data_IF_148032698812
#
_entry.id   IF_148032698812
#
_cell.length_a   1.000
_cell.length_b   1.000
_cell.length_c   1.000
_cell.angle_alpha   90.00
_cell.angle_beta   90.00
_cell.angle_gamma   90.00
#
_symmetry.space_group_name_H-M   'P 1'
#
loop_
_entity.id
_entity.type
_entity.pdbx_description
1 polymer ?
#
# COMPACT_ATOMS: atom_id res chain seq x y z
N UNK A 1 -18.22 88.18 -23.23
CA UNK A 1 -17.45 87.24 -21.64
C UNK A 1 -16.44 86.16 -22.75
N UNK A 2 -15.08 86.74 -22.55
CA UNK A 2 -14.03 85.85 -22.85
C UNK A 2 -13.85 85.50 -21.83
N UNK A 3 -13.94 83.60 -21.83
CA UNK A 3 -13.27 83.17 -21.35
C UNK A 3 -11.66 83.14 -20.67
N UNK A 4 -11.42 83.43 -19.73
CA UNK A 4 -9.74 83.52 -19.16
C UNK A 4 -9.28 81.90 -18.81
N UNK A 5 -9.03 80.87 -20.08
CA UNK A 5 -8.60 79.82 -19.54
C UNK A 5 -6.71 80.02 -18.96
N UNK A 6 -6.63 79.82 -17.90
CA UNK A 6 -5.49 79.76 -16.81
C UNK A 6 -4.53 79.12 -17.62
N UNK A 7 -3.63 79.52 -17.90
CA UNK A 7 -1.93 78.63 -18.53
C UNK A 7 -1.73 77.32 -17.17
N UNK A 8 -1.98 77.64 -15.85
CA UNK A 8 -1.69 76.62 -15.09
C UNK A 8 -2.44 75.63 -14.71
N UNK A 9 -3.68 75.34 -15.26
CA UNK A 9 -4.24 74.13 -15.32
C UNK A 9 -4.47 73.26 -16.46
N UNK A 10 -4.09 73.82 -17.26
CA UNK A 10 -3.44 72.96 -18.67
C UNK A 10 -2.43 72.03 -18.39
N UNK A 11 -1.26 72.95 -17.90
CA UNK A 11 0.19 71.79 -17.38
C UNK A 11 0.05 71.02 -16.30
N UNK A 12 -1.22 70.84 -15.57
CA UNK A 12 -1.44 69.74 -14.78
C UNK A 12 -2.23 68.65 -15.15
N UNK A 13 -3.04 69.01 -15.93
CA UNK A 13 -3.87 67.88 -16.62
C UNK A 13 -3.08 66.88 -17.58
N UNK A 14 -1.60 67.27 -17.99
CA UNK A 14 -0.80 66.90 -18.92
C UNK A 14 0.31 65.97 -18.51
N UNK A 15 0.25 66.22 -17.23
CA UNK A 15 1.15 65.03 -15.82
C UNK A 15 0.67 63.79 -15.71
N UNK A 16 -0.94 63.80 -16.09
CA UNK A 16 -1.31 62.46 -15.50
C UNK A 16 -1.93 61.52 -16.10
N UNK A 17 -1.25 61.68 -17.36
CA UNK A 17 -0.86 60.79 -18.86
C UNK A 17 0.20 59.78 -19.05
N UNK A 18 0.33 58.69 -18.95
CA UNK A 18 1.60 57.81 -19.29
C UNK A 18 2.42 57.42 -18.36
N UNK A 19 1.94 56.83 -16.84
CA UNK A 19 2.32 55.69 -16.00
C UNK A 19 1.88 54.54 -16.71
N UNK A 20 1.39 53.71 -17.55
CA UNK A 20 1.23 52.37 -18.14
C UNK A 20 2.19 51.71 -17.24
N UNK A 21 2.49 51.25 -16.24
CA UNK A 21 3.07 50.49 -16.11
C UNK A 21 2.56 48.85 -16.68
N UNK A 22 3.68 48.73 -18.26
CA UNK A 22 3.59 47.51 -18.73
C UNK A 22 4.45 46.39 -17.73
N UNK A 23 3.42 45.51 -17.19
CA UNK A 23 3.81 44.40 -16.46
C UNK A 23 4.24 43.84 -17.38
N UNK A 24 5.74 43.41 -17.75
CA UNK A 24 6.17 42.48 -18.29
C UNK A 24 5.55 40.96 -18.02
N UNK A 25 4.47 40.53 -19.61
CA UNK A 25 3.95 39.71 -19.64
C UNK A 25 4.53 38.26 -19.39
N UNK A 26 5.03 37.79 -17.94
CA UNK A 26 5.61 36.90 -17.63
C UNK A 26 4.43 35.56 -18.03
N UNK A 27 5.34 34.02 -18.55
CA UNK A 27 5.01 33.02 -18.16
C UNK A 27 3.45 32.87 -17.17
N UNK A 28 2.69 32.26 -17.37
CA UNK A 28 2.12 31.34 -16.34
C UNK A 28 2.03 30.13 -15.95
N UNK A 29 1.87 29.50 -15.39
CA UNK A 29 1.98 27.86 -15.08
C UNK A 29 1.22 27.39 -13.94
N UNK A 30 0.49 26.48 -14.36
CA UNK A 30 -0.54 25.63 -13.98
C UNK A 30 0.23 24.39 -13.43
N UNK A 31 0.27 24.22 -12.64
CA UNK A 31 0.31 22.65 -11.88
C UNK A 31 -0.46 21.70 -11.66
N UNK A 32 -0.42 20.49 -12.21
CA UNK A 32 -1.58 19.43 -11.64
C UNK A 32 -1.03 18.12 -11.66
N UNK A 33 -1.21 17.39 -10.20
CA UNK A 33 -0.43 16.49 -9.77
C UNK A 33 -1.22 15.24 -8.90
N UNK A 34 -0.91 14.11 -9.51
CA UNK A 34 -1.95 13.16 -9.01
C UNK A 34 -1.73 13.17 -6.78
N UNK A 35 -2.78 13.54 -6.54
CA UNK A 35 -2.71 13.43 -5.15
C UNK A 35 -1.78 12.48 -4.23
N UNK A 36 -2.23 10.85 -4.85
CA UNK A 36 -1.86 9.77 -4.41
C UNK A 36 -0.68 9.22 -5.61
N UNK A 37 0.47 9.69 -5.94
CA UNK A 37 1.44 9.14 -7.08
C UNK A 37 1.61 7.22 -6.99
N UNK A 38 1.93 6.80 -7.24
CA UNK A 38 2.70 5.81 -7.28
C UNK A 38 4.18 5.96 -6.58
N UNK A 39 4.54 5.18 -6.18
CA UNK A 39 6.13 5.56 -5.39
C UNK A 39 7.34 5.57 -6.72
N UNK A 40 7.10 4.59 -7.51
CA UNK A 40 7.87 4.68 -8.63
C UNK A 40 8.31 5.36 -9.74
N UNK A 41 9.06 6.18 -9.73
CA UNK A 41 9.21 7.31 -10.74
C UNK A 41 9.11 6.67 -12.39
N UNK A 42 9.85 5.25 -12.22
CA UNK A 42 9.73 4.62 -13.76
C UNK A 42 7.93 5.04 -14.13
N UNK A 43 6.87 5.09 -13.29
CA UNK A 43 5.97 5.24 -13.56
C UNK A 43 5.35 6.43 -13.87
N UNK A 44 6.24 7.38 -13.55
CA UNK A 44 5.85 9.26 -13.65
C UNK A 44 6.46 9.18 -15.18
N UNK A 45 7.30 8.71 -15.37
CA UNK A 45 7.92 9.27 -16.85
C UNK A 45 7.09 8.58 -17.61
N UNK A 46 6.46 7.16 -17.76
CA UNK A 46 5.89 6.82 -18.13
C UNK A 46 3.81 7.28 -18.74
N UNK A 47 3.54 7.60 -17.43
CA UNK A 47 1.93 8.04 -17.35
C UNK A 47 2.21 9.65 -17.81
N UNK A 48 1.53 10.18 -18.47
CA UNK A 48 1.43 11.47 -19.11
C UNK A 48 0.36 11.96 -17.93
N UNK A 49 -0.80 11.69 -16.80
CA UNK A 49 -1.83 11.80 -16.11
C UNK A 49 -0.97 12.09 -14.38
N UNK A 50 0.28 11.57 -14.14
CA UNK A 50 0.92 12.00 -12.75
C UNK A 50 1.25 13.12 -12.72
N UNK A 51 2.00 13.75 -13.89
CA UNK A 51 2.17 15.15 -13.60
C UNK A 51 2.41 16.27 -14.73
N UNK A 52 1.33 17.02 -14.78
CA UNK A 52 0.89 17.34 -16.24
C UNK A 52 1.39 18.68 -15.79
N UNK A 53 2.42 19.77 -16.35
CA UNK A 53 2.58 21.23 -16.12
C UNK A 53 1.95 21.78 -17.51
N UNK A 54 1.26 23.03 -17.54
CA UNK A 54 0.16 23.50 -18.55
C UNK A 54 1.26 25.15 -18.27
N UNK A 55 1.99 25.06 -19.27
CA UNK A 55 2.46 26.63 -19.32
C UNK A 55 1.40 27.54 -20.75
N UNK A 56 1.11 28.76 -20.13
CA UNK A 56 0.32 30.00 -20.60
C UNK A 56 1.65 31.04 -21.54
N UNK A 57 1.69 31.30 -22.41
CA UNK A 57 2.59 32.13 -22.82
C UNK A 57 1.55 33.47 -23.81
N UNK A 58 1.02 34.56 -22.62
CA UNK A 58 0.11 35.09 -23.16
C UNK A 58 0.67 36.53 -24.46
N UNK A 59 2.06 36.22 -25.05
CA UNK A 59 2.20 36.89 -25.78
C UNK A 59 2.01 36.56 -27.14
N UNK A 60 2.36 37.38 -28.49
CA UNK A 60 2.13 36.92 -29.58
C UNK A 60 3.26 36.39 -30.41
N UNK A 61 4.25 36.33 -29.45
CA UNK A 61 5.93 35.95 -29.67
C UNK A 61 6.18 34.32 -29.25
N UNK A 62 7.00 33.27 -29.45
CA UNK A 62 7.90 32.47 -28.62
C UNK A 62 8.20 33.11 -27.15
N UNK A 63 8.39 32.55 -26.34
CA UNK A 63 9.09 32.88 -25.11
C UNK A 63 10.23 31.63 -24.98
N UNK A 64 11.83 31.72 -25.28
CA UNK A 64 12.40 30.57 -24.17
C UNK A 64 12.62 30.52 -22.63
N UNK A 65 12.67 29.40 -22.30
CA UNK A 65 13.04 28.81 -21.08
C UNK A 65 13.11 27.92 -20.79
N UNK A 66 13.65 27.53 -19.18
CA UNK A 66 14.21 26.51 -18.74
C UNK A 66 13.26 25.65 -17.83
N UNK A 67 13.04 24.71 -17.56
CA UNK A 67 12.17 24.73 -15.97
C UNK A 67 13.34 24.09 -14.97
N UNK A 68 12.94 25.16 -14.09
CA UNK A 68 13.02 24.97 -12.21
C UNK A 68 12.13 24.53 -11.76
N UNK A 69 12.28 23.26 -10.98
CA UNK A 69 11.73 22.35 -10.41
C UNK A 69 12.43 22.32 -9.06
N UNK A 70 12.11 22.34 -7.68
CA UNK A 70 12.44 22.15 -6.59
C UNK A 70 11.09 21.07 -5.86
N UNK A 71 11.82 20.13 -5.13
CA UNK A 71 11.32 19.03 -4.26
C UNK A 71 11.77 19.07 -3.08
N UNK A 72 10.62 18.98 -2.04
CA UNK A 72 11.04 18.98 -0.72
C UNK A 72 10.21 17.81 -0.11
N UNK A 73 10.69 17.18 0.64
CA UNK A 73 10.51 16.31 1.32
C UNK A 73 10.39 16.65 3.10
N UNK A 74 8.86 16.40 3.38
CA UNK A 74 9.06 16.37 5.24
C UNK A 74 9.52 17.61 5.30
N UNK A 75 9.62 19.16 4.61
CA UNK A 75 9.65 19.49 4.76
C UNK A 75 11.24 20.59 4.85
N UNK A 76 12.28 19.41 4.12
CA UNK A 76 13.22 19.32 4.02
C UNK A 76 13.97 19.36 2.99
N UNK A 77 14.85 20.02 1.99
CA UNK A 77 15.49 19.86 0.75
C UNK A 77 15.57 18.76 0.41
N UNK A 78 15.19 18.12 -0.89
CA UNK A 78 15.43 16.64 -1.59
C UNK A 78 15.79 16.63 -2.88
N UNK A 79 15.35 17.84 -3.37
CA UNK A 79 15.86 17.48 -4.96
C UNK A 79 15.70 18.80 -5.58
N UNK A 80 16.17 19.49 -6.70
CA UNK A 80 16.25 20.67 -7.88
C UNK A 80 16.66 20.06 -9.44
N UNK A 81 16.40 20.62 -10.27
CA UNK A 81 16.68 20.79 -11.10
C UNK A 81 18.72 21.85 -11.44
N UNK A 82 18.63 21.76 -11.93
CA UNK A 82 20.64 22.17 -12.34
C UNK A 82 20.40 23.25 -13.79
N UNK A 83 19.87 24.43 -13.27
CA UNK A 83 19.71 25.10 -14.41
C UNK A 83 20.36 25.04 -15.62
N UNK A 84 21.84 24.75 -15.07
CA UNK A 84 23.02 24.88 -16.07
C UNK A 84 23.00 23.33 -17.40
N UNK A 85 22.31 22.25 -16.75
CA UNK A 85 21.64 20.96 -17.87
C UNK A 85 20.31 20.93 -18.10
N UNK A 86 19.73 21.81 -17.79
CA UNK A 86 18.24 21.93 -18.01
C UNK A 86 18.14 22.24 -19.75
N UNK A 87 17.09 21.20 -20.28
CA UNK A 87 17.15 21.88 -22.24
C UNK A 87 16.26 23.11 -22.14
N UNK A 88 16.90 23.59 -22.92
CA UNK A 88 15.90 25.07 -23.54
C UNK A 88 14.73 24.74 -24.23
N UNK A 89 13.08 25.32 -23.91
CA UNK A 89 12.61 24.93 -24.46
C UNK A 89 11.78 26.40 -25.07
N UNK A 90 11.23 25.99 -26.67
CA UNK A 90 10.38 27.55 -27.00
C UNK A 90 8.83 27.20 -26.50
N UNK A 91 7.96 28.36 -25.75
CA UNK A 91 6.73 28.13 -25.29
C UNK A 91 6.26 29.23 -26.38
N UNK A 92 5.32 28.85 -27.36
CA UNK A 92 4.71 29.19 -28.20
C UNK A 92 3.75 30.07 -27.26
N UNK A 93 3.10 31.10 -28.43
CA UNK A 93 1.44 31.93 -27.91
C UNK A 93 0.59 30.71 -27.94
N UNK A 94 -0.07 31.01 -26.67
CA UNK A 94 -1.37 30.21 -26.19
C UNK A 94 -1.04 29.44 -24.78
N UNK A 95 -1.22 27.96 -25.01
CA UNK A 95 -1.05 26.89 -23.79
C UNK A 95 -0.18 26.12 -24.30
N UNK A 96 0.65 25.34 -23.84
CA UNK A 96 1.18 23.63 -24.35
C UNK A 96 1.59 23.25 -22.89
N UNK A 97 1.11 21.88 -22.82
CA UNK A 97 1.55 20.71 -22.14
C UNK A 97 3.02 20.17 -21.73
N UNK A 98 3.42 20.06 -20.90
CA UNK A 98 4.92 19.29 -20.57
C UNK A 98 4.60 18.50 -19.44
N UNK A 99 5.23 17.39 -19.32
CA UNK A 99 5.41 16.06 -18.60
C UNK A 99 6.45 15.69 -17.44
N UNK A 100 6.69 15.11 -16.76
CA UNK A 100 7.86 14.45 -15.98
C UNK A 100 9.03 14.75 -16.51
N UNK A 101 9.14 13.55 -17.64
CA UNK A 101 10.44 13.92 -17.85
C UNK A 101 10.95 15.21 -18.71
N UNK A 102 10.26 16.21 -19.33
CA UNK A 102 10.42 17.67 -19.44
C UNK A 102 10.91 18.51 -18.07
N UNK A 103 10.07 18.06 -17.10
CA UNK A 103 10.53 18.85 -15.45
C UNK A 103 11.42 18.53 -14.83
N UNK A 104 12.02 17.19 -14.12
CA UNK A 104 12.71 16.21 -14.03
C UNK A 104 13.39 15.62 -14.43
N UNK A 105 14.34 15.60 -15.65
CA UNK A 105 15.17 14.87 -15.99
C UNK A 105 16.23 14.41 -15.36
N UNK A 106 16.74 13.27 -15.35
CA UNK A 106 17.59 12.48 -13.84
C UNK A 106 19.01 13.10 -14.16
N UNK A 107 19.49 13.21 -14.86
CA UNK A 107 20.83 13.81 -15.77
C UNK A 107 21.09 15.31 -15.00
N UNK A 108 19.66 15.95 -15.00
CA UNK A 108 20.24 17.42 -14.51
C UNK A 108 19.53 17.81 -13.30
N UNK A 109 19.42 16.81 -12.29
CA UNK A 109 18.55 17.24 -11.15
C UNK A 109 19.73 16.23 -9.80
N UNK A 110 19.77 17.62 -9.42
CA UNK A 110 21.02 17.73 -8.17
C UNK A 110 19.81 16.72 -6.62
N UNK A 111 20.10 16.17 -6.14
CA UNK A 111 19.31 15.08 -5.04
C UNK A 111 20.44 15.31 -3.82
N UNK A 112 19.82 15.98 -2.62
CA UNK A 112 20.33 15.90 -1.70
C UNK A 112 21.14 14.79 -0.82
N UNK A 113 22.49 14.86 -0.50
CA UNK A 113 23.33 13.88 -0.02
C UNK A 113 22.23 12.86 1.12
N UNK A 114 22.39 12.12 1.50
CA UNK A 114 21.93 10.93 2.17
C UNK A 114 20.57 10.09 2.09
N UNK A 115 19.91 10.73 1.07
CA UNK A 115 18.21 10.13 0.56
C UNK A 115 18.71 9.31 -0.77
N UNK A 116 20.19 9.58 -1.42
CA UNK A 116 19.94 8.96 -2.25
C UNK A 116 20.34 7.47 -2.43
N UNK A 117 21.13 6.53 -1.47
CA UNK A 117 21.30 5.20 -2.02
C UNK A 117 19.87 4.07 -2.73
N UNK A 118 18.80 4.44 -2.25
CA UNK A 118 17.43 3.82 -2.59
C UNK A 118 16.78 3.92 -3.55
N UNK A 119 16.47 5.70 -3.64
CA UNK A 119 15.80 5.98 -4.56
C UNK A 119 16.15 6.13 -6.18
N UNK A 120 17.93 5.99 -5.95
CA UNK A 120 18.03 6.46 -6.99
C UNK A 120 18.53 5.08 -7.82
N UNK A 121 18.91 3.70 -7.22
CA UNK A 121 19.05 2.73 -6.86
C UNK A 121 17.74 1.77 -7.39
N UNK A 122 16.65 1.76 -6.89
CA UNK A 122 15.35 1.16 -7.24
C UNK A 122 14.37 1.79 -7.83
N UNK A 123 14.68 3.08 -8.15
CA UNK A 123 13.64 3.95 -8.60
C UNK A 123 12.71 4.47 -8.04
N UNK A 124 12.15 4.06 -6.68
CA UNK A 124 11.43 4.55 -5.53
C UNK A 124 11.46 5.12 -4.95
N UNK A 125 10.57 6.30 -4.59
CA UNK A 125 10.71 6.97 -3.69
C UNK A 125 10.26 6.87 -2.12
N UNK A 126 10.92 7.19 -1.63
CA UNK A 126 10.49 6.87 -0.12
C UNK A 126 9.14 7.43 0.06
N UNK A 127 8.36 6.94 1.27
CA UNK A 127 7.66 7.42 2.28
C UNK A 127 7.78 8.37 2.82
N UNK A 128 6.57 9.50 2.38
CA UNK A 128 6.59 10.63 3.00
C UNK A 128 5.66 12.04 2.83
N UNK A 129 5.83 13.31 3.10
CA UNK A 129 5.31 14.35 2.53
C UNK A 129 6.21 14.84 1.40
N UNK A 130 5.92 15.55 0.64
CA UNK A 130 6.36 15.88 -0.72
C UNK A 130 5.94 17.39 -0.85
N UNK A 131 6.75 18.74 -1.28
CA UNK A 131 6.01 19.77 -2.02
C UNK A 131 7.08 19.72 -3.20
N UNK A 132 6.12 19.93 -4.75
CA UNK A 132 6.72 20.05 -5.91
C UNK A 132 6.58 20.89 -6.56
N UNK A 133 7.57 21.93 -6.45
CA UNK A 133 7.31 23.27 -6.84
C UNK A 133 7.90 23.60 -8.45
N UNK A 134 7.25 24.61 -9.16
CA UNK A 134 7.61 24.48 -10.55
C UNK A 134 7.21 26.01 -10.75
N UNK A 135 8.79 26.53 -11.84
CA UNK A 135 8.84 27.34 -12.62
C UNK A 135 9.62 27.86 -13.43
N UNK A 136 9.59 28.84 -14.83
CA UNK A 136 10.35 29.30 -15.57
C UNK A 136 11.64 30.09 -15.54
N UNK A 137 12.97 29.52 -15.80
CA UNK A 137 13.57 30.50 -15.65
C UNK A 137 14.52 30.93 -17.09
N UNK A 138 14.92 32.27 -17.55
CA UNK A 138 15.20 32.68 -18.81
C UNK A 138 16.60 31.89 -19.03
N UNK A 139 17.01 31.65 -19.94
CA UNK A 139 17.91 30.76 -20.44
C UNK A 139 19.58 30.97 -20.20
N UNK A 140 19.40 32.37 -20.43
CA UNK A 140 20.58 33.08 -20.23
C UNK A 140 20.79 33.89 -18.91
N UNK A 141 19.84 34.63 -18.35
CA UNK A 141 19.91 34.99 -17.45
C UNK A 141 20.17 34.41 -15.72
N UNK A 142 19.21 33.37 -16.02
CA UNK A 142 18.50 32.35 -15.00
C UNK A 142 17.67 33.16 -13.94
N UNK A 143 17.01 34.24 -14.27
CA UNK A 143 15.84 34.90 -14.08
C UNK A 143 14.66 34.23 -13.82
N UNK A 144 13.83 34.48 -13.15
CA UNK A 144 12.44 33.83 -12.77
C UNK A 144 11.71 34.64 -13.48
N UNK A 145 11.34 33.97 -14.81
CA UNK A 145 10.03 33.95 -15.77
C UNK A 145 8.82 33.89 -15.77
N UNK A 146 8.74 32.99 -14.50
CA UNK A 146 6.68 32.95 -14.06
C UNK A 146 6.95 32.98 -12.72
N UNK A 147 5.78 32.92 -11.87
CA UNK A 147 5.38 32.64 -10.62
C UNK A 147 5.55 31.60 -10.62
N UNK A 148 6.09 30.78 -9.17
CA UNK A 148 6.39 29.46 -8.79
C UNK A 148 4.94 28.59 -8.17
N UNK A 149 4.71 27.69 -8.65
CA UNK A 149 3.78 27.21 -8.54
C UNK A 149 4.04 25.92 -7.71
N UNK A 150 3.24 25.82 -6.60
CA UNK A 150 3.73 24.32 -5.66
C UNK A 150 2.46 23.30 -5.23
N UNK A 151 2.80 22.31 -5.28
CA UNK A 151 1.46 21.11 -4.94
C UNK A 151 2.01 20.48 -4.12
N UNK A 152 1.26 20.03 -2.96
CA UNK A 152 1.97 18.98 -2.11
C UNK A 152 1.19 17.22 -2.84
N UNK A 153 2.29 16.51 -2.30
CA UNK A 153 1.89 15.18 -2.31
C UNK A 153 1.96 14.38 -1.28
N UNK A 154 1.59 12.58 -1.41
CA UNK A 154 1.90 12.09 0.09
C UNK A 154 2.25 11.05 -0.94
N UNK A 155 3.70 9.93 -0.51
CA UNK A 155 4.22 9.00 -0.75
C UNK A 155 3.58 7.80 -0.07
N UNK A 156 2.73 7.40 0.05
CA UNK A 156 2.99 5.92 0.85
C UNK A 156 3.03 4.73 0.52
N UNK A 157 3.99 4.33 1.55
CA UNK A 157 4.45 2.55 0.78
C UNK A 157 3.71 1.91 1.98
N UNK A 158 2.63 1.23 0.87
CA UNK A 158 1.89 0.71 2.12
C UNK A 158 2.42 -1.28 2.16
N UNK A 159 1.56 -1.65 3.11
CA UNK A 159 2.28 -3.35 3.09
C UNK A 159 1.15 -3.87 3.03
N UNK A 160 1.25 -4.88 2.03
CA UNK A 160 -0.25 -5.70 1.29
C UNK A 160 -0.66 -6.46 2.30
N UNK A 161 -1.93 -6.99 2.49
CA UNK A 161 -2.80 -7.69 3.33
C UNK A 161 -1.73 -9.00 4.35
N UNK A 162 -1.57 -9.69 5.37
CA UNK A 162 -1.61 -10.92 6.00
C UNK A 162 -2.67 -11.51 5.82
N UNK A 163 -2.53 -12.93 5.19
CA UNK A 163 -3.70 -13.75 5.63
C UNK A 163 -3.54 -14.69 6.92
N UNK A 164 -5.20 -14.12 7.56
CA UNK A 164 -4.86 -14.76 9.04
C UNK A 164 -5.69 -16.34 9.37
N UNK A 165 -6.79 -16.37 8.89
CA UNK A 165 -7.68 -17.31 9.10
C UNK A 165 -8.44 -17.77 7.04
N UNK A 166 -8.11 -19.13 6.61
CA UNK A 166 -7.71 -20.33 7.63
C UNK A 166 -6.38 -20.18 7.21
N UNK A 167 -5.77 -20.88 8.68
CA UNK A 167 -4.47 -20.65 8.74
C UNK A 167 -3.89 -21.25 7.90
N UNK A 168 -2.71 -21.37 7.10
CA UNK A 168 -1.92 -22.07 5.97
C UNK A 168 -1.78 -23.61 6.56
N UNK A 169 -2.26 -24.16 5.55
CA UNK A 169 -2.46 -26.12 5.28
C UNK A 169 -3.62 -26.35 6.46
N UNK A 170 -4.75 -25.41 7.15
CA UNK A 170 -5.45 -26.17 7.96
C UNK A 170 -6.82 -27.25 6.90
N UNK A 171 -7.20 -27.53 8.08
CA UNK A 171 -7.87 -28.33 7.19
C UNK A 171 -9.70 -27.86 7.93
N UNK A 172 -10.18 -28.30 6.86
CA UNK A 172 -11.78 -27.85 7.30
C UNK A 172 -12.78 -29.03 6.61
N UNK A 173 -14.26 -28.97 7.80
CA UNK A 173 -15.13 -30.18 7.67
C UNK A 173 -15.50 -30.31 6.07
N UNK A 174 -15.75 -31.06 5.96
CA UNK A 174 -16.71 -31.03 4.20
C UNK A 174 -18.17 -30.79 5.06
N UNK A 175 -18.81 -29.57 3.83
CA UNK A 175 -20.09 -29.35 3.86
C UNK A 175 -19.80 -28.20 4.96
N UNK A 176 -18.68 -27.42 5.37
CA UNK A 176 -18.49 -26.32 5.76
C UNK A 176 -18.45 -25.05 5.46
N UNK A 177 -18.94 -23.67 5.55
CA UNK A 177 -18.58 -22.78 4.38
C UNK A 177 -17.09 -21.84 5.11
N UNK A 178 -16.35 -21.98 4.20
CA UNK A 178 -14.72 -21.44 5.41
C UNK A 178 -14.76 -19.62 5.46
N UNK A 179 -14.83 -19.27 6.66
CA UNK A 179 -14.83 -18.06 6.67
C UNK A 179 -12.93 -17.79 6.38
N UNK A 180 -13.12 -16.82 5.38
CA UNK A 180 -11.41 -16.08 5.19
C UNK A 180 -11.14 -14.91 5.63
N UNK A 181 -10.52 -14.43 6.21
CA UNK A 181 -10.02 -13.32 6.99
C UNK A 181 -8.57 -12.94 6.83
N UNK A 182 -8.16 -11.58 6.96
CA UNK A 182 -6.97 -11.06 6.67
C UNK A 182 -6.82 -9.74 7.44
N UNK A 183 -5.61 -9.02 7.51
CA UNK A 183 -5.09 -8.09 7.95
C UNK A 183 -5.29 -6.41 7.46
N UNK A 184 -5.86 -5.52 7.51
CA UNK A 184 -5.75 -4.62 7.13
C UNK A 184 -4.81 -4.14 6.10
N UNK A 185 -4.94 -3.34 5.42
CA UNK A 185 -3.28 -2.73 4.37
C UNK A 185 -2.76 -1.78 6.27
N UNK A 186 -1.72 -1.56 6.19
CA UNK A 186 -0.90 -1.36 6.77
C UNK A 186 0.34 0.08 5.84
N UNK A 187 -0.03 1.28 6.30
CA UNK A 187 -0.57 1.89 7.37
C UNK A 187 -1.79 1.98 7.35
N UNK A 188 -2.53 1.80 7.61
CA UNK A 188 -4.01 2.36 7.50
C UNK A 188 -4.37 3.72 6.74
N UNK A 189 -4.85 3.26 5.11
CA UNK A 189 -5.22 4.81 4.42
C UNK A 189 -6.13 5.36 4.69
N UNK A 190 -6.01 6.41 4.37
CA UNK A 190 -7.39 7.15 4.70
C UNK A 190 -8.38 7.04 3.63
N UNK A 191 -8.74 6.45 3.06
CA UNK A 191 -9.65 6.15 1.92
C UNK A 191 -9.97 4.49 1.81
N UNK A 192 -10.78 4.58 1.48
CA UNK A 192 -11.52 3.27 0.92
C UNK A 192 -10.57 2.39 0.29
N UNK A 193 -10.22 1.38 1.25
CA UNK A 193 -9.79 -0.24 0.48
C UNK A 193 -10.74 -1.07 -0.23
N UNK A 194 -10.58 -1.46 -1.21
CA UNK A 194 -11.20 -2.65 -2.10
C UNK A 194 -10.74 -3.80 -1.79
N UNK A 195 -10.76 -4.86 -1.40
CA UNK A 195 -9.72 -6.51 -1.31
C UNK A 195 -10.84 -6.94 -2.58
N UNK A 196 -9.90 -8.02 -3.27
CA UNK A 196 -10.42 -9.22 -4.30
C UNK A 196 -9.63 -10.34 -3.66
N UNK A 197 -10.54 -11.15 -3.39
CA UNK A 197 -10.34 -12.66 -2.52
C UNK A 197 -10.69 -13.51 -3.84
N UNK A 198 -9.62 -14.48 -4.19
CA UNK A 198 -9.43 -15.24 -5.02
C UNK A 198 -8.96 -17.00 -4.36
N UNK A 199 -9.87 -17.75 -4.29
CA UNK A 199 -9.83 -19.46 -3.87
C UNK A 199 -9.65 -19.69 -5.54
N UNK A 200 -8.74 -21.22 -5.53
CA UNK A 200 -8.50 -22.09 -6.65
C UNK A 200 -8.48 -23.42 -6.47
N UNK A 201 -9.05 -24.24 -7.12
CA UNK A 201 -8.59 -25.66 -6.24
C UNK A 201 -7.39 -26.17 -7.14
N UNK A 202 -6.80 -26.77 -6.12
CA UNK A 202 -5.17 -27.89 -6.56
C UNK A 202 -5.61 -28.56 -7.09
N UNK A 203 -4.95 -28.82 -8.26
CA UNK A 203 -5.68 -30.57 -9.04
C UNK A 203 -4.05 -31.82 -8.89
N UNK A 204 -4.67 -32.95 -8.83
CA UNK A 204 -4.02 -33.82 -8.95
C UNK A 204 -2.71 -33.53 -9.27
N UNK A 205 -1.77 -34.07 -8.60
CA UNK A 205 -0.13 -33.60 -9.12
C UNK A 205 0.48 -32.24 -9.45
N UNK A 206 -0.42 -31.22 -8.81
CA UNK A 206 -0.19 -29.83 -9.09
C UNK A 206 0.30 -29.36 -7.46
N UNK A 207 1.48 -28.58 -7.85
CA UNK A 207 1.78 -27.29 -6.53
C UNK A 207 1.00 -26.54 -6.46
N UNK A 208 0.59 -26.19 -5.00
CA UNK A 208 -0.61 -25.18 -5.04
C UNK A 208 -0.52 -23.74 -5.25
N UNK A 209 0.87 -23.23 -5.77
CA UNK A 209 1.55 -21.67 -6.73
C UNK A 209 1.31 -22.39 -8.17
N UNK A 210 1.29 -23.28 -8.74
CA UNK A 210 0.70 -23.50 -9.82
C UNK A 210 -0.77 -23.46 -10.09
N UNK A 211 -1.31 -23.36 -9.38
CA UNK A 211 -3.23 -23.60 -9.32
C UNK A 211 -3.37 -22.32 -9.64
N UNK A 212 -2.65 -21.44 -8.05
CA UNK A 212 -2.77 -20.08 -8.12
C UNK A 212 -2.66 -19.38 -10.19
N UNK A 213 -1.55 -19.93 -10.19
CA UNK A 213 -1.10 -19.35 -11.87
C UNK A 213 -2.05 -19.58 -12.87
N UNK A 214 -2.18 -20.64 -12.55
CA UNK A 214 -3.28 -21.73 -13.97
C UNK A 214 -4.05 -21.96 -14.04
N UNK A 215 -4.87 -22.03 -13.10
CA UNK A 215 -6.25 -22.83 -12.52
C UNK A 215 -7.47 -21.54 -12.66
N UNK A 216 -8.40 -21.58 -12.85
CA UNK A 216 -9.58 -20.91 -12.63
C UNK A 216 -10.08 -20.91 -11.39
N UNK A 217 -10.53 -19.88 -11.09
CA UNK A 217 -10.40 -19.60 -9.24
C UNK A 217 -12.00 -20.19 -9.33
N UNK A 218 -12.15 -20.59 -8.17
CA UNK A 218 -13.49 -21.10 -7.86
C UNK A 218 -14.26 -19.95 -7.33
N UNK A 219 -13.73 -19.24 -6.46
CA UNK A 219 -13.97 -18.28 -5.77
C UNK A 219 -13.13 -16.80 -6.17
N UNK A 220 -13.79 -15.85 -7.02
CA UNK A 220 -13.44 -14.69 -7.21
C UNK A 220 -14.48 -13.31 -6.96
N UNK A 221 -14.04 -12.84 -6.05
CA UNK A 221 -14.78 -11.52 -5.26
C UNK A 221 -14.12 -10.63 -4.81
N UNK A 222 -14.50 -9.57 -6.11
CA UNK A 222 -13.85 -8.02 -5.96
C UNK A 222 -15.07 -7.49 -4.90
N UNK A 223 -14.60 -5.96 -4.86
CA UNK A 223 -15.10 -5.19 -4.06
C UNK A 223 -15.60 -5.29 -2.82
N UNK A 224 -14.66 -6.30 -1.97
CA UNK A 224 -15.15 -6.38 -0.90
C UNK A 224 -14.38 -5.70 -0.07
N UNK A 225 -14.95 -4.52 1.41
CA UNK A 225 -14.54 -3.46 2.42
C UNK A 225 -13.89 -3.63 3.03
N UNK A 226 -14.80 -5.02 4.00
CA UNK A 226 -14.64 -6.11 5.03
C UNK A 226 -12.92 -6.80 4.70
N UNK A 227 -12.82 -7.22 6.04
CA UNK A 227 -11.48 -7.97 5.96
C UNK A 227 -11.72 -9.66 6.67
N UNK A 228 -12.55 -9.42 6.16
CA UNK A 228 -13.47 -10.91 6.40
C UNK A 228 -14.59 -11.58 5.19
N UNK A 229 -14.73 -12.22 4.70
CA UNK A 229 -15.77 -12.87 3.64
C UNK A 229 -15.42 -14.27 4.64
N UNK A 230 -17.02 -14.73 4.73
CA UNK A 230 -18.02 -15.87 5.00
C UNK A 230 -18.01 -16.27 3.52
N UNK A 231 -17.88 -17.60 2.78
CA UNK A 231 -17.80 -18.29 1.89
C UNK A 231 -19.23 -18.18 1.39
N UNK A 232 -19.80 -17.38 0.21
CA UNK A 232 -21.11 -16.91 -0.51
C UNK A 232 -21.99 -18.31 -0.41
N UNK A 233 -23.36 -17.65 -0.02
CA UNK A 233 -23.99 -18.94 -0.64
C UNK A 233 -24.24 -19.52 -1.56
N UNK A 234 -23.94 -18.58 -2.80
CA UNK A 234 -24.00 -18.88 -4.39
C UNK A 234 -23.18 -19.60 -4.71
N UNK A 235 -22.00 -19.78 -4.29
CA UNK A 235 -20.95 -20.43 -4.33
C UNK A 235 -20.79 -21.47 -4.09
N UNK A 236 -20.23 -23.02 -5.02
CA UNK A 236 -20.24 -23.88 -4.93
C UNK A 236 -19.14 -24.64 -3.70
N UNK A 237 -19.41 -25.15 -2.70
CA UNK A 237 -18.78 -25.43 -1.33
C UNK A 237 -17.44 -25.87 -2.24
N UNK A 238 -16.42 -25.99 -1.74
CA UNK A 238 -14.74 -26.60 -1.12
C UNK A 238 -14.91 -28.11 -1.86
N UNK A 239 -14.64 -28.50 -2.85
CA UNK A 239 -14.58 -30.18 -2.73
C UNK A 239 -13.84 -30.56 -1.57
N UNK A 240 -14.86 -32.02 -1.39
CA UNK A 240 -14.50 -32.59 -0.11
C UNK A 240 -12.92 -33.32 -0.81
N UNK A 241 -11.71 -33.83 0.43
CA UNK A 241 -10.89 -34.74 -0.08
C UNK A 241 -9.95 -33.50 -0.73
N UNK A 242 -10.12 -32.24 -1.23
CA UNK A 242 -9.62 -31.59 -2.18
C UNK A 242 -8.51 -30.35 -1.35
N UNK A 243 -6.82 -30.24 -1.57
CA UNK A 243 -6.45 -29.01 -1.38
C UNK A 243 -6.96 -27.93 -2.48
N UNK A 244 -7.04 -26.39 -2.13
CA UNK A 244 -7.55 -25.17 -2.09
C UNK A 244 -5.95 -24.48 -1.80
N UNK A 245 -5.97 -23.41 -2.77
CA UNK A 245 -5.51 -21.98 -2.76
C UNK A 245 -5.80 -20.99 -2.16
N UNK A 246 -5.54 -19.80 -1.83
CA UNK A 246 -6.33 -18.45 -2.01
C UNK A 246 -5.07 -17.44 -1.60
N UNK A 247 -5.69 -15.91 -1.67
CA UNK A 247 -5.36 -15.14 -1.82
C UNK A 247 -6.14 -13.99 -1.65
N UNK A 248 -6.16 -12.86 -1.51
CA UNK A 248 -6.54 -11.44 -1.36
C UNK A 248 -5.43 -10.02 -1.75
N UNK A 249 -6.05 -9.47 -2.69
CA UNK A 249 -5.23 -8.68 -3.25
C UNK A 249 -6.23 -7.07 -2.63
N UNK A 250 -5.09 -6.32 -2.16
CA UNK A 250 -5.70 -4.70 -2.17
C UNK A 250 -5.77 -4.02 -3.29
N UNK A 251 -6.46 -3.14 -3.42
CA UNK A 251 -6.33 -1.98 -4.59
C UNK A 251 -7.22 -0.54 -3.62
N UNK A 252 -7.01 0.55 -3.97
CA UNK A 252 -8.28 1.51 -3.99
C UNK A 252 -9.36 1.76 -4.58
N UNK A 253 -9.58 2.77 -4.27
CA UNK A 253 -10.98 3.37 -5.19
C UNK A 253 -10.56 3.51 -6.72
N UNK A 254 -9.31 3.53 -6.95
CA UNK A 254 -9.17 3.74 -8.16
C UNK A 254 -8.45 2.27 -9.37
N UNK A 255 -8.42 1.43 -8.39
CA UNK A 255 -8.18 0.18 -8.66
C UNK A 255 -6.39 -0.09 -8.90
N UNK A 256 -6.31 0.92 -8.06
CA UNK A 256 -4.52 0.97 -8.24
C UNK A 256 -3.90 -0.16 -6.80
N UNK A 257 -3.08 -0.90 -6.98
CA UNK A 257 -2.51 -1.84 -5.93
C UNK A 257 -2.09 -1.26 -4.74
N UNK A 258 -2.41 -2.02 -3.86
CA UNK A 258 -1.98 -1.55 -2.48
C UNK A 258 -0.85 -2.42 -1.76
N UNK A 259 0.51 -2.27 -1.72
CA UNK A 259 1.64 -2.54 -1.32
C UNK A 259 1.91 -3.68 -2.16
N UNK A 260 3.58 -3.96 -1.97
CA UNK A 260 4.43 -4.80 -2.45
C UNK A 260 4.09 -6.71 -2.66
N UNK A 261 4.01 -7.14 -3.79
CA UNK A 261 4.78 -6.69 -5.34
C UNK A 261 3.37 -5.66 -6.28
N UNK A 262 2.09 -6.56 -5.91
CA UNK A 262 1.20 -5.75 -6.67
C UNK A 262 -0.11 -5.94 -5.81
N UNK A 263 -0.05 -5.58 -4.26
CA UNK A 263 -1.20 -5.80 -3.79
C UNK A 263 -1.68 -7.04 -3.01
N UNK A 264 -1.35 -8.33 -3.54
CA UNK A 264 -1.20 -9.66 -3.39
C UNK A 264 -0.79 -9.89 -1.46
N UNK A 265 -1.94 -10.90 -1.09
CA UNK A 265 -0.93 -11.39 0.05
C UNK A 265 -0.50 -12.95 -0.14
N UNK A 266 0.33 -12.79 0.89
CA UNK A 266 1.18 -14.49 0.41
C UNK A 266 0.02 -15.72 0.44
N UNK A 267 0.06 -16.76 -0.41
CA UNK A 267 -1.09 -17.25 -0.31
C UNK A 267 -1.28 -18.18 0.43
N UNK A 268 -2.47 -18.39 1.32
CA UNK A 268 -2.11 -20.02 1.92
C UNK A 268 -3.18 -20.68 1.54
N UNK A 269 -3.09 -22.57 1.83
CA UNK A 269 -3.52 -23.54 1.19
C UNK A 269 -4.57 -24.12 2.49
N UNK A 270 -5.81 -24.06 2.35
CA UNK A 270 -6.72 -25.16 3.10
C UNK A 270 -7.04 -26.43 2.57
N UNK A 271 -7.30 -28.00 3.12
CA UNK A 271 -8.22 -28.84 2.41
C UNK A 271 -9.27 -29.51 3.16
N UNK A 272 -10.29 -29.40 2.42
CA UNK A 272 -11.23 -30.36 2.83
C UNK A 272 -11.48 -31.72 3.46
N UNK A 273 -11.72 -31.92 4.68
CA UNK A 273 -11.62 -33.53 5.08
C UNK A 273 -12.86 -33.82 4.66
N UNK A 274 -12.78 -35.03 4.53
CA UNK A 274 -13.77 -36.03 3.98
C UNK A 274 -14.56 -36.65 4.77
N UNK A 275 -15.77 -36.28 5.26
CA UNK A 275 -16.16 -36.73 6.49
C UNK A 275 -16.14 -38.93 6.53
N UNK A 276 -15.55 -39.25 6.94
CA UNK A 276 -15.66 -40.45 7.42
C UNK A 276 -17.07 -41.41 7.83
N UNK A 277 -18.20 -41.23 7.03
CA UNK A 277 -19.92 -41.86 7.63
C UNK A 277 -18.72 -43.69 8.54
N UNK A 278 -18.86 -42.99 9.71
CA UNK A 278 -19.23 -44.08 10.56
C UNK A 278 -20.40 -44.91 10.43
N UNK A 279 -19.92 -46.26 9.59
CA UNK A 279 -20.98 -47.19 9.69
C UNK A 279 -21.02 -47.70 10.90
N UNK A 280 -22.54 -47.59 11.32
CA UNK A 280 -23.18 -47.81 12.70
C UNK A 280 -22.95 -49.39 12.61
N UNK A 281 -22.43 -50.25 13.05
CA UNK A 281 -23.13 -51.61 13.46
C UNK A 281 -24.03 -51.29 14.29
N UNK A 282 -25.13 -51.61 13.69
CA UNK A 282 -26.97 -51.86 14.07
C UNK A 282 -27.01 -53.19 14.78
N UNK A 283 -26.40 -53.74 15.77
CA UNK A 283 -26.70 -55.19 16.28
C UNK A 283 -28.09 -54.45 16.85
N UNK A 284 -29.08 -54.66 16.22
CA UNK A 284 -30.56 -54.74 16.68
C UNK A 284 -30.55 -55.87 17.80
N UNK A 285 -31.02 -54.93 19.13
CA UNK A 285 -31.67 -55.57 20.64
C UNK A 285 -33.12 -55.68 20.03
N UNK A 286 -33.71 -56.67 20.27
CA UNK A 286 -35.31 -57.41 20.36
C UNK A 286 -35.47 -56.19 21.00
N UNK A 287 -36.53 -55.62 20.49
CA UNK A 287 -37.49 -54.57 21.92
C UNK A 287 -38.56 -55.71 21.98
N UNK A 288 -39.07 -56.17 23.35
CA UNK A 288 -40.01 -56.71 23.97
C UNK A 288 -41.07 -55.62 25.02
N UNK A 289 -42.07 -55.17 24.99
CA UNK A 289 -42.73 -54.39 25.48
C UNK A 289 -42.71 -54.70 26.77
N UNK A 290 -43.61 -53.95 27.89
CA UNK A 290 -43.76 -53.85 29.31
C UNK A 290 -44.35 -52.44 29.90
N UNK A 291 -45.55 -52.39 29.24
CA UNK A 291 -46.22 -51.16 30.47
C UNK A 291 -46.08 -51.46 32.15
N UNK A 292 -46.33 -49.95 32.53
CA UNK A 292 -46.94 -49.61 33.95
C UNK A 292 -46.81 -48.23 34.19
N UNK A 293 -47.11 -47.17 34.47
CA UNK A 293 -48.24 -46.39 35.07
C UNK A 293 -47.83 -46.08 36.62
N UNK A 294 -48.10 -45.20 36.76
CA UNK A 294 -48.04 -44.06 37.89
C UNK A 294 -47.02 -43.54 38.78
N UNK A 295 -46.79 -42.23 39.61
CA UNK A 295 -47.95 -41.40 40.35
C UNK A 295 -46.76 -39.88 40.33
N UNK A 296 -47.99 -39.30 39.93
CA UNK A 296 -47.61 -37.48 40.24
C UNK A 296 -47.33 -37.33 41.91
N UNK A 297 -46.49 -36.39 42.52
CA UNK A 297 -47.13 -35.43 43.60
C UNK A 297 -45.25 -34.63 43.24
N UNK A 298 -45.20 -33.27 43.38
CA UNK A 298 -45.60 -31.92 43.47
C UNK A 298 -45.20 -31.12 44.57
N UNK A 299 -45.11 -30.16 44.91
CA UNK A 299 -44.40 -28.95 46.17
C UNK A 299 -42.96 -28.91 46.31
N UNK A 300 -42.06 -27.80 46.86
CA UNK A 300 -42.83 -26.71 46.77
C UNK A 300 -41.36 -26.36 48.03
N UNK A 301 -41.08 -24.63 47.34
CA UNK A 301 -40.53 -23.78 48.31
C UNK A 301 -38.78 -23.64 48.79
N UNK A 302 -37.59 -23.59 47.86
CA UNK A 302 -37.75 -21.86 48.82
C UNK A 302 -36.51 -21.53 49.72
N UNK A 303 -34.97 -21.17 49.30
CA UNK A 303 -34.95 -20.17 49.96
C UNK A 303 -32.91 -20.18 49.55
N UNK A 304 -32.73 -18.90 48.95
CA UNK A 304 -31.28 -18.69 49.03
C UNK A 304 -30.80 -18.03 50.42
N UNK A 305 -29.65 -17.36 50.54
CA UNK A 305 -28.16 -17.51 49.81
C UNK A 305 -27.06 -17.69 50.53
N UNK A 306 -26.21 -18.21 49.45
CA UNK A 306 -24.73 -18.58 50.56
C UNK A 306 -23.69 -17.63 49.71
N UNK A 307 -22.76 -16.62 49.89
CA UNK A 307 -22.05 -16.04 49.59
C UNK A 307 -20.92 -16.91 49.43
N UNK A 308 -19.89 -16.35 48.69
CA UNK A 308 -18.19 -16.92 48.24
C UNK A 308 -17.42 -16.90 49.32
N UNK A 309 -16.55 -17.95 48.87
CA UNK A 309 -15.07 -18.36 49.16
C UNK A 309 -14.37 -19.23 48.37
N UNK A 310 -13.41 -18.53 48.29
CA UNK A 310 -11.78 -18.63 47.27
C UNK A 310 -11.42 -19.87 48.48
N UNK A 311 -10.74 -21.31 48.24
CA UNK A 311 -9.79 -21.28 48.64
C UNK A 311 -8.76 -22.54 47.80
N UNK A 312 -7.92 -22.47 48.09
CA UNK A 312 -7.00 -23.18 47.48
C UNK A 312 -6.85 -24.38 47.97
N UNK A 313 -6.57 -25.55 47.35
CA UNK A 313 -5.98 -26.93 47.52
C UNK A 313 -5.40 -27.62 46.89
N UNK A 314 -3.70 -27.44 46.75
CA UNK A 314 -2.56 -28.78 47.04
C UNK A 314 -3.00 -29.66 46.81
N UNK A 315 -1.43 -29.98 45.65
CA UNK A 315 -1.30 -31.49 45.88
C UNK A 315 -1.98 -32.97 44.95
N UNK A 316 -0.79 -33.57 44.13
CA UNK A 316 0.56 -33.67 44.13
C UNK A 316 -0.08 -35.43 42.96
N UNK A 317 1.14 -35.39 42.65
CA UNK A 317 1.39 -36.78 41.39
C UNK A 317 1.71 -36.93 39.67
N UNK A 318 2.81 -37.11 39.81
CA UNK A 318 3.73 -36.97 38.68
C UNK A 318 3.45 -38.09 37.59
N UNK A 319 3.67 -37.81 36.28
CA UNK A 319 4.28 -38.39 35.44
C UNK A 319 4.14 -37.86 34.01
N UNK A 320 4.76 -37.49 32.89
CA UNK A 320 6.26 -37.98 32.62
C UNK A 320 6.21 -37.08 31.47
N UNK A 321 7.52 -36.64 31.40
CA UNK A 321 8.10 -35.74 30.05
C UNK A 321 9.50 -36.18 29.09
N UNK A 322 8.63 -37.03 28.05
CA UNK A 322 9.96 -36.66 27.29
C UNK A 322 10.12 -35.83 26.21
N UNK A 323 11.41 -34.94 26.42
CA UNK A 323 12.12 -33.95 25.27
C UNK A 323 13.22 -33.96 25.53
N UNK A 324 13.71 -34.05 24.36
CA UNK A 324 14.94 -33.83 23.86
C UNK A 324 15.24 -32.73 22.98
N UNK A 325 15.28 -31.85 23.69
CA UNK A 325 15.41 -30.22 23.47
C UNK A 325 17.10 -29.94 23.94
N UNK A 326 17.73 -30.11 23.27
CA UNK A 326 19.30 -29.49 23.42
C UNK A 326 19.43 -27.97 23.78
N UNK A 327 19.60 -27.14 24.66
CA UNK A 327 19.67 -25.96 24.48
C UNK A 327 21.04 -25.87 24.40
N UNK A 328 21.40 -24.89 23.39
CA UNK A 328 22.91 -24.60 22.62
C UNK A 328 23.58 -23.58 23.70
N UNK A 329 23.25 -22.77 24.74
CA UNK A 329 23.61 -21.61 25.23
C UNK A 329 23.57 -22.65 26.38
N UNK A 330 24.99 -22.02 27.26
CA UNK A 330 25.57 -22.05 28.68
C UNK A 330 24.96 -21.07 29.47
N UNK A 331 24.19 -21.54 30.86
CA UNK A 331 23.89 -20.60 31.49
C UNK A 331 24.64 -19.34 32.23
N UNK A 332 24.77 -18.28 32.11
CA UNK A 332 25.56 -16.90 32.66
C UNK A 332 25.57 -16.05 31.56
N UNK A 333 24.89 -15.32 30.65
CA UNK A 333 25.17 -14.48 30.32
C UNK A 333 24.16 -13.30 29.98
N UNK A 334 24.06 -12.28 30.61
CA UNK A 334 23.01 -11.13 30.07
C UNK A 334 22.65 -10.40 29.19
N UNK A 335 21.75 -10.26 28.54
CA UNK A 335 21.40 -10.07 27.25
C UNK A 335 21.62 -9.13 26.60
N UNK A 336 22.13 -8.40 25.88
CA UNK A 336 22.30 -6.99 25.19
C UNK A 336 24.40 -6.37 24.63
N UNK A 337 24.84 -7.74 24.26
CA UNK A 337 26.01 -7.25 23.37
C UNK A 337 26.31 -8.58 22.59
N UNK A 338 25.43 -8.06 21.18
CA UNK A 338 26.72 -9.12 20.14
C UNK A 338 27.66 -8.65 19.33
N UNK A 339 28.73 -9.18 20.35
CA UNK A 339 30.35 -8.91 19.64
C UNK A 339 30.68 -10.36 18.81
N UNK A 340 31.18 -9.75 17.72
CA UNK A 340 31.89 -10.66 16.62
C UNK A 340 30.52 -11.75 15.96
N UNK A 341 31.61 -11.15 14.53
CA UNK A 341 31.25 -12.23 13.11
C UNK A 341 31.16 -13.78 13.61
N UNK A 342 30.81 -14.68 13.58
CA UNK A 342 30.94 -15.85 12.82
C UNK A 342 31.28 -15.97 12.11
N UNK A 343 32.58 -16.33 11.43
CA UNK A 343 33.01 -17.25 10.90
C UNK A 343 32.68 -18.35 10.24
N UNK A 344 31.97 -18.27 9.34
CA UNK A 344 32.07 -20.45 9.04
C UNK A 344 32.68 -21.13 8.04
N UNK A 345 33.48 -21.41 8.61
CA UNK A 345 34.71 -21.98 7.67
C UNK A 345 33.75 -23.44 7.34
N UNK A 346 33.43 -23.64 5.97
CA UNK A 346 33.18 -25.40 5.24
C UNK A 346 34.60 -25.66 5.02
N UNK A 347 34.37 -26.92 5.51
CA UNK A 347 35.99 -27.79 5.45
C UNK A 347 35.16 -28.68 4.21
N UNK A 348 35.36 -28.49 3.00
CA UNK A 348 36.29 -29.16 2.18
C UNK A 348 36.08 -28.82 0.59
N UNK A 349 36.93 -28.99 -0.33
CA UNK A 349 37.39 -28.61 -1.63
C UNK A 349 36.63 -27.28 -2.66
N UNK A 350 37.81 -26.78 -2.41
CA UNK A 350 38.61 -26.20 -3.55
C UNK A 350 37.78 -25.43 -4.56
N UNK A 351 37.90 -24.02 -4.86
CA UNK A 351 38.24 -23.06 -5.87
C UNK A 351 38.58 -21.69 -5.26
N UNK A 352 38.88 -20.92 -6.16
CA UNK A 352 40.09 -20.19 -6.13
C UNK A 352 39.28 -18.51 -5.62
N UNK A 353 39.46 -17.51 -5.28
CA UNK A 353 38.66 -16.47 -5.41
C UNK A 353 39.16 -15.60 -6.53
N UNK A 354 37.62 -15.12 -6.94
CA UNK A 354 37.59 -13.79 -8.01
C UNK A 354 37.59 -12.53 -7.67
N UNK A 355 38.68 -11.66 -8.25
CA UNK A 355 38.84 -10.03 -7.63
C UNK A 355 37.35 -9.25 -7.56
#
# INVERSE_FOLDING_TARGET
MRLNINPGFAVLLLLLVFGSAVSPAQLRVSLNISSRPDPYLSTWAQKKDVVVVTVINPTASEIEGKFNCVINKDGSFLARTKPESMRVISFPPGSSQYFGEDLVPMESTEIAGGVVNNAVRTGMLPGGFYEFCVSLLNPTTNAIISQPVCRNITIRSYQAPILLLPIDKAEIASGTRPMLRWSPVSPRPDFVVNYRVKVFEVLPGQTPINALRVNRPILDLGDVTATQLLWPPDFELPRAGQQHIWTVRATDDRGTPLGEPDGYATPFTFTVMQQLSKGGDEFGRKSAGGDTTFAKKSAGGVDEPGTGGKTKSTGTGNQGVDTSYIDPNPPGQPCGTCGTAVVLTDTVAGTQPIA
#
